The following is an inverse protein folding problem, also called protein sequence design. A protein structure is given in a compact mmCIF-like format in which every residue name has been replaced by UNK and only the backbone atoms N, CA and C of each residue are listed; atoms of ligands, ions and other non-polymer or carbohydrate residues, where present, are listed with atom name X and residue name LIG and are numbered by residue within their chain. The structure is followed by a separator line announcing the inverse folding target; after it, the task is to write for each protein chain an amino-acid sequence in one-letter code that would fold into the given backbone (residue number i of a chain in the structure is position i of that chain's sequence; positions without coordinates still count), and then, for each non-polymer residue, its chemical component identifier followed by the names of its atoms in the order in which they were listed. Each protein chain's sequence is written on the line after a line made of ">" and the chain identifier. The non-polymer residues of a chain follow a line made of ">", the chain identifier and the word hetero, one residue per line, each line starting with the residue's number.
data_IF_404375563364
#
_entry.id   IF_404375563364
#
_cell.length_a   1.000
_cell.length_b   1.000
_cell.length_c   1.000
_cell.angle_alpha   90.00
_cell.angle_beta   90.00
_cell.angle_gamma   90.00
#
_symmetry.space_group_name_H-M   'P 1'
#
loop_
_entity.id
_entity.type
_entity.pdbx_description
1 polymer ?
#
# COMPACT_ATOMS: atom_id res chain seq x y z
N UNK A 1 -9.30 7.64 23.35
CA UNK A 1 -7.85 6.69 23.44
C UNK A 1 -7.67 5.95 21.59
N UNK A 2 -6.62 5.71 21.25
CA UNK A 2 -6.63 5.13 20.03
C UNK A 2 -4.95 4.56 20.48
N UNK A 3 -4.97 3.22 20.30
CA UNK A 3 -3.96 1.70 20.59
C UNK A 3 -4.07 1.08 19.22
N UNK A 4 -2.76 1.24 18.90
CA UNK A 4 -2.11 0.43 17.25
C UNK A 4 -1.83 -1.07 17.86
N UNK A 5 -1.84 -1.87 17.46
CA UNK A 5 -1.55 -3.38 17.87
C UNK A 5 -1.10 -3.92 16.03
N UNK A 6 0.11 -3.44 15.86
CA UNK A 6 1.06 -4.19 14.39
C UNK A 6 1.61 -5.82 14.51
N UNK A 7 1.66 -6.58 15.54
CA UNK A 7 1.85 -7.68 15.71
C UNK A 7 1.34 -8.63 14.95
N UNK A 8 0.19 -8.57 14.49
CA UNK A 8 -0.30 -9.62 13.53
C UNK A 8 0.29 -9.64 11.83
N UNK A 9 0.22 -7.93 11.46
CA UNK A 9 0.57 -7.22 10.16
C UNK A 9 2.17 -7.70 9.90
N UNK A 10 2.76 -7.23 10.83
CA UNK A 10 5.07 -7.68 10.89
C UNK A 10 4.75 -8.99 10.84
N UNK A 11 4.10 -9.97 11.37
CA UNK A 11 4.06 -11.16 11.63
C UNK A 11 3.38 -12.10 9.96
N UNK A 12 2.58 -11.55 9.55
CA UNK A 12 2.03 -12.06 8.17
C UNK A 12 2.53 -11.33 7.22
N UNK A 13 3.49 -10.21 7.14
CA UNK A 13 3.94 -10.25 6.12
C UNK A 13 5.56 -11.00 6.05
N UNK A 14 5.97 -11.60 7.34
CA UNK A 14 7.22 -12.79 6.65
C UNK A 14 6.72 -14.04 6.53
N UNK A 15 5.50 -14.79 7.52
CA UNK A 15 5.41 -16.01 7.47
C UNK A 15 4.15 -16.43 6.14
N UNK A 16 3.76 -15.50 6.11
CA UNK A 16 2.00 -15.12 5.50
C UNK A 16 0.85 -15.22 6.66
N UNK A 17 -0.41 -14.81 6.13
CA UNK A 17 -1.29 -14.31 6.81
C UNK A 17 -2.27 -15.53 7.12
N UNK A 18 -1.78 -16.58 6.90
CA UNK A 18 -2.30 -18.46 7.37
C UNK A 18 -1.92 -19.36 7.91
N UNK A 19 -0.08 -18.31 8.50
CA UNK A 19 0.66 -19.49 9.28
C UNK A 19 0.04 -19.20 10.55
N UNK A 20 0.64 -20.17 11.47
CA UNK A 20 0.36 -20.12 12.99
C UNK A 20 0.83 -19.17 13.43
N UNK A 21 2.12 -18.63 13.11
CA UNK A 21 3.02 -17.76 13.69
C UNK A 21 1.85 -16.48 13.76
N UNK A 22 1.34 -16.20 12.64
CA UNK A 22 0.68 -15.33 12.68
C UNK A 22 -1.26 -15.55 13.07
N UNK A 23 -1.42 -16.27 13.12
CA UNK A 23 -2.79 -16.85 13.84
C UNK A 23 -2.23 -16.45 15.26
N UNK A 24 -1.49 -17.11 15.92
CA UNK A 24 -1.41 -17.09 17.81
C UNK A 24 -1.00 -15.24 17.64
N UNK A 25 -0.61 -14.84 16.87
CA UNK A 25 -0.27 -13.39 17.02
C UNK A 25 -1.84 -12.42 17.40
N UNK A 26 -2.47 -12.79 16.50
CA UNK A 26 -4.31 -12.47 16.47
C UNK A 26 -4.76 -12.90 18.09
N UNK A 27 -4.03 -14.97 18.50
CA UNK A 27 -5.27 -15.27 19.42
C UNK A 27 -4.41 -13.97 20.92
N UNK A 28 -3.20 -13.82 20.36
CA UNK A 28 -2.37 -12.99 21.34
C UNK A 28 -3.40 -11.72 21.42
N UNK A 29 -3.88 -10.95 20.35
CA UNK A 29 -4.48 -9.40 20.86
C UNK A 29 -5.91 -9.66 21.16
N UNK A 30 -6.59 -10.90 21.27
CA UNK A 30 -8.18 -11.16 21.61
C UNK A 30 -7.91 -11.04 23.02
N UNK A 31 -6.49 -12.23 23.86
CA UNK A 31 -6.36 -12.01 25.28
C UNK A 31 -6.40 -10.74 25.80
N UNK A 32 -5.46 -9.94 24.69
CA UNK A 32 -5.48 -8.61 25.65
C UNK A 32 -6.23 -7.13 25.31
N UNK A 33 -6.99 -8.18 24.71
CA UNK A 33 -8.43 -6.55 24.47
C UNK A 33 -9.53 -7.31 25.26
N UNK A 34 -9.60 -8.75 25.88
CA UNK A 34 -10.55 -9.00 26.68
C UNK A 34 -9.75 -8.87 28.12
N UNK A 35 -8.14 -8.55 28.24
CA UNK A 35 -8.01 -7.90 29.74
C UNK A 35 -8.41 -6.60 30.10
N UNK A 36 -8.35 -5.56 29.04
CA UNK A 36 -8.46 -4.48 28.51
C UNK A 36 -9.75 -4.17 28.80
N UNK A 37 -10.49 -5.06 28.45
CA UNK A 37 -12.08 -4.62 28.98
C UNK A 37 -12.40 -4.95 30.09
N UNK A 38 -11.72 -6.10 30.90
CA UNK A 38 -12.06 -6.26 31.97
C UNK A 38 -12.05 -5.45 33.01
N UNK A 39 -10.65 -4.55 32.74
CA UNK A 39 -9.44 -3.46 33.66
C UNK A 39 -10.90 -2.50 33.62
N UNK A 40 -11.34 -1.91 32.37
CA UNK A 40 -12.80 -1.11 32.16
C UNK A 40 -13.87 -0.96 32.85
N UNK A 41 -14.43 -2.59 33.58
CA UNK A 41 -15.32 -2.56 34.43
C UNK A 41 -14.90 -2.02 35.90
N UNK A 42 -13.58 -1.78 36.04
CA UNK A 42 -13.27 -1.40 37.54
C UNK A 42 -12.80 0.27 36.92
N UNK A 43 -13.14 1.14 36.07
CA UNK A 43 -12.46 2.10 35.63
C UNK A 43 -13.57 3.26 36.07
N UNK A 44 -12.94 4.95 36.92
CA UNK A 44 -14.07 5.71 37.08
C UNK A 44 -14.69 6.09 35.80
N UNK A 45 -14.30 6.09 34.69
CA UNK A 45 -15.18 6.52 33.46
C UNK A 45 -15.82 5.29 32.49
N UNK A 46 -16.80 5.16 31.96
CA UNK A 46 -17.72 4.40 31.28
C UNK A 46 -16.58 4.29 29.91
N UNK A 47 -16.35 2.78 29.51
CA UNK A 47 -15.25 3.12 27.91
C UNK A 47 -16.86 2.21 26.88
N UNK A 48 -16.13 2.55 26.14
CA UNK A 48 -16.77 1.76 24.79
C UNK A 48 -15.74 1.54 24.19
N UNK A 49 -15.85 -0.29 23.28
CA UNK A 49 -14.71 -0.69 22.78
C UNK A 49 -15.14 -0.21 21.05
N UNK A 50 -13.94 -0.03 20.15
CA UNK A 50 -14.46 -0.23 18.48
C UNK A 50 -12.61 -0.99 18.53
N UNK A 51 -13.24 -2.14 17.69
CA UNK A 51 -11.96 -2.77 17.13
C UNK A 51 -12.19 -2.74 15.49
N UNK A 52 -10.85 -2.70 15.11
CA UNK A 52 -10.86 -2.23 13.32
C UNK A 52 -10.21 -2.96 13.47
N UNK A 53 -10.05 -3.35 11.61
CA UNK A 53 -8.63 -3.47 10.50
C UNK A 53 -8.87 -1.94 9.97
N UNK A 54 -7.44 -1.63 9.56
CA UNK A 54 -7.53 -0.74 8.37
C UNK A 54 -7.19 -1.78 7.08
N UNK A 55 -6.87 -2.73 7.02
CA UNK A 55 -7.11 -3.52 5.57
C UNK A 55 -7.19 -4.99 6.55
N UNK A 56 -7.11 -6.23 5.48
CA UNK A 56 -7.11 -7.21 5.43
C UNK A 56 -5.18 -7.74 4.97
N UNK A 57 -4.91 -9.04 4.57
CA UNK A 57 -3.30 -9.41 3.93
C UNK A 57 -3.92 -10.45 3.04
N UNK A 58 -3.29 -10.46 1.70
CA UNK A 58 -3.28 -11.33 0.96
C UNK A 58 -2.25 -11.67 0.61
N UNK A 59 -2.08 -13.53 0.77
CA UNK A 59 -1.04 -14.08 0.55
C UNK A 59 -0.57 -14.16 -0.75
N UNK A 60 0.58 -14.57 -1.30
CA UNK A 60 1.07 -15.17 -2.63
C UNK A 60 2.60 -14.94 -2.64
N UNK A 61 3.37 -15.89 -3.17
CA UNK A 61 4.72 -15.94 -4.05
C UNK A 61 4.91 -14.39 -4.57
N UNK A 62 6.15 -13.76 -4.40
CA UNK A 62 6.68 -12.43 -4.68
C UNK A 62 6.73 -12.31 -5.98
N UNK A 63 6.47 -11.31 -6.62
CA UNK A 63 6.68 -11.11 -7.88
C UNK A 63 7.69 -11.33 -8.79
N UNK A 64 9.27 -11.35 -7.95
CA UNK A 64 10.39 -11.60 -8.01
C UNK A 64 10.71 -13.13 -8.24
N UNK A 65 10.23 -13.85 -7.57
CA UNK A 65 10.07 -15.64 -7.19
C UNK A 65 9.15 -15.70 -8.68
N UNK A 66 7.62 -15.26 -9.10
CA UNK A 66 6.55 -15.72 -9.82
C UNK A 66 7.85 -15.74 -11.26
N UNK A 67 8.38 -14.16 -11.20
CA UNK A 67 8.90 -14.03 -12.90
C UNK A 67 9.92 -14.18 -13.15
N UNK A 68 10.90 -14.36 -11.60
CA UNK A 68 12.82 -14.18 -11.79
C UNK A 68 13.33 -12.85 -12.30
N UNK A 69 12.12 -11.77 -11.50
CA UNK A 69 12.86 -10.87 -11.52
C UNK A 69 12.16 -10.14 -10.68
N UNK A 70 13.12 -8.70 -9.93
CA UNK A 70 11.70 -7.64 -9.54
C UNK A 70 11.36 -6.59 -10.75
N UNK A 71 10.45 -5.50 -9.85
CA UNK A 71 9.79 -4.81 -11.05
C UNK A 71 10.36 -3.92 -11.74
N UNK A 72 11.60 -3.52 -10.56
CA UNK A 72 12.68 -2.38 -11.60
C UNK A 72 13.29 -3.44 -12.69
N UNK A 73 13.33 -4.52 -12.37
CA UNK A 73 14.37 -5.50 -13.39
C UNK A 73 14.04 -5.65 -14.77
N UNK A 74 12.16 -5.87 -14.36
CA UNK A 74 10.92 -5.59 -15.99
C UNK A 74 10.90 -4.43 -16.33
N UNK A 75 11.36 -3.11 -15.66
CA UNK A 75 11.47 -2.10 -15.73
C UNK A 75 12.64 -1.55 -17.00
N UNK A 76 13.71 -2.16 -16.34
CA UNK A 76 15.23 -2.04 -16.91
C UNK A 76 15.56 -2.47 -18.39
N UNK A 77 14.72 -3.99 -18.15
CA UNK A 77 14.72 -4.71 -19.26
C UNK A 77 13.80 -3.92 -20.51
N UNK A 78 12.69 -3.38 -20.34
CA UNK A 78 11.86 -2.74 -21.20
C UNK A 78 12.49 -1.55 -21.63
N UNK A 79 12.92 -0.90 -21.18
CA UNK A 79 13.85 0.45 -21.01
C UNK A 79 15.08 0.12 -22.08
N UNK A 80 15.64 -0.60 -21.77
CA UNK A 80 17.06 -1.27 -22.43
C UNK A 80 18.30 -0.39 -20.78
N UNK A 81 19.35 -0.75 -21.59
CA UNK A 81 20.97 -0.22 -20.45
C UNK A 81 21.05 0.83 -20.59
N UNK A 82 20.77 1.72 -21.57
CA UNK A 82 20.92 3.34 -21.41
C UNK A 82 19.93 4.18 -20.60
N UNK A 83 19.41 3.41 -19.79
CA UNK A 83 18.60 4.12 -18.81
C UNK A 83 18.87 3.65 -17.79
N UNK A 84 19.02 4.33 -16.43
CA UNK A 84 18.93 4.39 -15.30
C UNK A 84 17.62 4.26 -14.34
N UNK A 85 17.36 2.76 -14.49
CA UNK A 85 16.07 2.75 -13.27
C UNK A 85 16.44 2.68 -11.66
N UNK A 86 15.90 3.30 -11.09
CA UNK A 86 16.30 2.89 -9.50
C UNK A 86 14.99 2.63 -9.07
N UNK A 87 15.25 1.32 -7.22
CA UNK A 87 13.97 1.07 -6.92
C UNK A 87 14.62 2.20 -5.78
N UNK A 88 12.75 2.36 -4.81
CA UNK A 88 13.03 3.08 -4.05
C UNK A 88 11.96 2.14 -2.97
N UNK A 89 12.62 1.26 -3.28
CA UNK A 89 11.72 0.21 -2.00
C UNK A 89 12.01 0.05 -0.99
N UNK A 90 12.55 1.10 0.41
CA UNK A 90 12.43 1.50 1.42
C UNK A 90 11.57 1.28 1.96
N UNK A 91 11.00 0.07 2.91
CA UNK A 91 10.21 -0.45 3.73
C UNK A 91 9.68 1.22 4.61
N UNK A 92 8.47 1.68 4.22
CA UNK A 92 7.91 2.59 5.06
C UNK A 92 7.21 2.48 6.39
N UNK A 93 6.73 1.09 6.45
CA UNK A 93 6.33 0.45 7.51
C UNK A 93 7.49 0.84 9.08
N UNK A 94 8.53 1.30 9.09
CA UNK A 94 9.55 1.43 9.87
C UNK A 94 9.58 2.64 10.29
N UNK A 95 8.92 3.87 9.48
CA UNK A 95 8.52 4.95 10.22
C UNK A 95 7.11 5.50 11.37
N UNK A 96 5.89 4.22 11.02
CA UNK A 96 4.92 4.16 11.82
C UNK A 96 5.65 4.04 13.23
N UNK A 97 6.73 2.99 13.36
CA UNK A 97 7.26 2.90 15.21
C UNK A 97 8.09 4.02 15.43
N UNK A 98 8.56 4.85 14.67
CA UNK A 98 9.60 5.89 15.54
C UNK A 98 9.02 7.67 15.61
N UNK A 99 7.72 7.54 14.95
CA UNK A 99 6.88 9.02 15.14
C UNK A 99 6.03 9.28 16.62
N UNK A 100 5.46 7.62 17.37
CA UNK A 100 5.28 7.70 18.99
C UNK A 100 5.85 8.49 19.79
N UNK A 101 7.11 8.14 19.19
CA UNK A 101 8.68 8.45 20.38
C UNK A 101 8.96 9.68 20.45
N UNK A 102 9.40 10.46 19.24
CA UNK A 102 9.62 11.69 19.00
C UNK A 102 8.91 12.88 19.96
N UNK A 103 7.75 12.80 19.61
CA UNK A 103 6.48 13.74 20.24
C UNK A 103 6.65 13.87 22.05
N UNK A 104 7.33 12.41 22.67
CA UNK A 104 7.09 12.79 23.95
C UNK A 104 8.52 13.31 24.39
N UNK A 105 9.47 13.21 23.75
CA UNK A 105 11.14 13.61 23.91
C UNK A 105 11.01 15.24 23.78
N UNK A 106 10.02 15.86 23.82
CA UNK A 106 10.47 17.63 23.53
C UNK A 106 10.06 18.15 25.35
N UNK A 107 9.46 17.43 26.18
CA UNK A 107 9.02 18.07 27.07
C UNK A 107 10.25 17.64 28.47
N UNK A 108 10.62 17.06 28.49
CA UNK A 108 11.92 17.04 29.98
C UNK A 108 13.28 17.96 29.33
N UNK A 109 13.53 18.87 30.20
CA UNK A 109 15.31 19.42 30.22
C UNK A 109 15.83 18.51 31.11
N UNK A 110 16.89 17.94 31.02
CA UNK A 110 17.89 17.57 31.75
C UNK A 110 18.10 15.91 31.52
N UNK A 111 20.12 16.17 31.08
CA UNK A 111 21.07 15.23 31.85
C UNK A 111 20.51 13.82 31.38
N UNK A 112 20.80 12.43 31.14
CA UNK A 112 22.19 12.47 30.99
C UNK A 112 22.75 11.80 29.20
N UNK A 113 23.66 11.62 29.05
CA UNK A 113 24.53 10.66 27.65
C UNK A 113 24.97 9.42 28.26
N UNK A 114 24.22 8.49 27.93
CA UNK A 114 24.63 7.41 27.99
C UNK A 114 25.10 6.61 26.36
N UNK A 115 26.26 6.35 26.04
CA UNK A 115 26.75 5.77 24.97
C UNK A 115 26.64 4.19 24.96
N UNK A 116 26.24 3.76 24.29
CA UNK A 116 26.20 2.25 23.84
C UNK A 116 26.87 2.47 22.33
N UNK A 117 28.09 2.16 21.85
CA UNK A 117 28.84 1.96 20.69
C UNK A 117 28.78 0.17 20.13
N UNK A 118 28.09 0.24 18.76
CA UNK A 118 28.04 -0.99 18.03
C UNK A 118 28.08 -0.77 16.72
N UNK A 119 28.87 -0.21 15.17
CA UNK A 119 28.81 0.12 14.40
C UNK A 119 27.93 -1.06 13.30
N UNK A 120 26.61 -0.06 12.93
CA UNK A 120 26.04 -0.62 11.58
C UNK A 120 26.81 0.53 10.20
N UNK A 121 27.46 0.18 9.61
CA UNK A 121 28.49 0.66 8.75
C UNK A 121 27.95 -1.03 7.68
N UNK A 122 27.30 -0.03 6.77
CA UNK A 122 27.38 -0.46 4.87
C UNK A 122 25.47 -0.48 4.92
N UNK A 123 25.16 0.47 3.91
CA UNK A 123 25.82 1.06 3.13
C UNK A 123 25.04 2.87 3.05
N UNK A 124 25.71 3.91 3.62
CA UNK A 124 25.47 5.00 2.84
C UNK A 124 26.73 5.73 2.02
N UNK A 125 25.97 5.33 0.59
CA UNK A 125 27.16 5.43 -0.12
C UNK A 125 27.76 7.06 -0.16
N UNK A 126 28.93 7.52 -0.42
CA UNK A 126 29.45 9.35 -0.02
C UNK A 126 28.72 9.80 -0.59
N UNK A 127 28.79 10.85 0.21
CA UNK A 127 28.84 12.36 -0.51
C UNK A 127 30.04 12.69 -0.86
N UNK A 128 30.44 12.55 -2.34
CA UNK A 128 30.82 12.96 -3.35
C UNK A 128 30.90 12.16 -5.03
N UNK A 129 29.74 12.23 -5.20
CA UNK A 129 29.34 12.75 -6.95
C UNK A 129 28.35 13.31 -6.73
N UNK A 130 28.11 13.88 -7.94
CA UNK A 130 26.93 14.52 -8.04
C UNK A 130 25.96 13.46 -9.05
N UNK A 131 25.76 12.30 -8.60
CA UNK A 131 25.66 10.78 -9.29
C UNK A 131 24.26 12.01 -10.48
N UNK A 132 24.34 11.79 -11.66
CA UNK A 132 22.52 11.51 -12.50
C UNK A 132 21.76 11.12 -11.50
N UNK A 133 20.34 12.13 -11.63
CA UNK A 133 19.54 11.24 -11.15
C UNK A 133 19.15 10.37 -12.04
N UNK A 134 18.45 9.37 -11.93
CA UNK A 134 17.77 8.39 -11.82
C UNK A 134 16.70 8.62 -13.06
N UNK A 135 17.15 8.12 -14.25
CA UNK A 135 15.65 8.52 -15.22
C UNK A 135 14.57 7.52 -15.17
N UNK A 136 14.22 6.72 -14.11
CA UNK A 136 13.07 6.31 -13.81
C UNK A 136 13.15 5.28 -12.36
N UNK A 137 12.23 5.87 -11.88
CA UNK A 137 12.44 5.44 -10.13
C UNK A 137 11.02 4.88 -9.85
N UNK A 138 10.99 3.45 -9.51
CA UNK A 138 10.42 2.49 -9.01
C UNK A 138 9.95 2.56 -7.78
N UNK A 139 8.73 3.22 -7.23
CA UNK A 139 8.38 2.82 -5.50
C UNK A 139 7.40 1.95 -5.32
N UNK A 140 7.68 0.39 -5.00
CA UNK A 140 6.86 -0.85 -4.79
C UNK A 140 6.22 -0.30 -3.31
N UNK A 141 4.84 -0.84 -3.18
CA UNK A 141 4.10 -0.77 -1.60
C UNK A 141 3.23 -1.88 -1.76
N UNK A 142 3.42 -3.15 -1.00
CA UNK A 142 2.95 -4.45 -1.95
C UNK A 142 2.66 -4.58 -2.72
N UNK A 143 1.11 -5.34 -3.05
CA UNK A 143 1.12 -5.66 -4.97
C UNK A 143 0.86 -4.42 -5.73
N UNK A 144 1.28 -2.80 -5.35
CA UNK A 144 1.20 -2.02 -5.93
C UNK A 144 2.61 -1.32 -5.91
N UNK A 145 2.42 -0.38 -7.21
CA UNK A 145 3.70 0.20 -7.35
C UNK A 145 3.48 1.53 -8.26
N UNK A 146 4.56 2.29 -8.03
CA UNK A 146 4.78 3.85 -8.51
C UNK A 146 5.67 4.15 -9.47
N UNK A 147 5.70 4.25 -10.75
CA UNK A 147 6.54 4.64 -11.36
C UNK A 147 6.72 6.11 -11.65
N UNK A 148 7.60 6.80 -11.45
CA UNK A 148 7.93 8.07 -11.73
C UNK A 148 9.14 8.42 -12.96
N UNK A 149 8.73 9.53 -13.47
CA UNK A 149 10.07 9.75 -14.72
C UNK A 149 11.00 11.42 -14.28
N UNK A 150 11.41 11.43 -13.47
CA UNK A 150 12.11 12.48 -12.79
C UNK A 150 12.52 13.84 -13.88
N UNK A 151 12.98 13.46 -14.68
CA UNK A 151 13.04 13.97 -16.63
C UNK A 151 11.63 14.74 -16.88
N UNK A 152 10.81 14.40 -16.38
CA UNK A 152 9.40 14.97 -16.66
C UNK A 152 9.21 15.90 -15.67
N UNK A 153 8.38 17.15 -16.41
CA UNK A 153 7.83 18.24 -15.29
C UNK A 153 6.31 17.40 -15.76
N UNK A 154 5.71 17.74 -13.94
CA UNK A 154 4.34 17.61 -14.00
C UNK A 154 4.19 15.60 -14.21
N UNK A 155 3.25 15.71 -14.40
CA UNK A 155 2.76 14.25 -14.43
C UNK A 155 2.71 13.41 -15.93
N UNK A 156 3.51 12.68 -16.66
CA UNK A 156 3.90 12.59 -17.78
C UNK A 156 2.86 11.37 -18.64
N UNK A 157 2.38 12.12 -19.68
CA UNK A 157 1.40 11.26 -20.31
C UNK A 157 2.13 10.26 -20.85
N UNK A 158 0.53 9.10 -21.19
CA UNK A 158 1.32 7.87 -21.68
C UNK A 158 1.91 8.32 -23.39
N UNK A 159 1.61 9.45 -24.20
CA UNK A 159 2.47 9.82 -25.08
C UNK A 159 3.43 10.26 -24.80
N UNK A 160 3.84 10.90 -24.12
CA UNK A 160 5.25 11.48 -23.56
C UNK A 160 6.36 10.15 -22.70
N UNK A 161 5.23 9.27 -22.94
CA UNK A 161 6.32 8.49 -21.96
C UNK A 161 6.26 7.20 -23.37
N UNK A 162 5.20 6.73 -24.40
CA UNK A 162 5.77 6.04 -25.30
C UNK A 162 7.00 6.75 -25.87
N UNK A 163 6.67 8.54 -26.59
CA UNK A 163 7.70 8.88 -27.34
C UNK A 163 9.36 8.66 -26.73
N UNK A 164 9.48 8.84 -25.74
CA UNK A 164 10.53 8.66 -24.51
C UNK A 164 11.05 7.31 -24.33
N UNK A 165 10.27 6.96 -24.13
CA UNK A 165 10.60 4.97 -23.24
C UNK A 165 9.72 4.11 -24.64
N UNK A 166 9.79 3.84 -25.90
CA UNK A 166 9.45 3.30 -26.68
C UNK A 166 9.04 2.14 -26.50
N UNK A 167 7.49 1.39 -25.76
CA UNK A 167 7.18 -0.12 -25.66
C UNK A 167 6.94 -0.10 -24.49
N UNK A 168 7.47 0.47 -23.10
CA UNK A 168 7.11 0.41 -22.06
C UNK A 168 6.05 0.03 -20.93
N UNK A 169 4.99 1.03 -21.38
CA UNK A 169 3.93 0.53 -21.40
C UNK A 169 2.76 -0.55 -21.19
N UNK A 170 2.85 -0.40 -22.95
CA UNK A 170 2.73 -1.98 -23.75
C UNK A 170 3.49 -2.83 -22.97
N UNK A 171 4.77 -3.17 -22.85
CA UNK A 171 5.33 -3.99 -22.39
C UNK A 171 4.80 -4.37 -20.95
N UNK A 172 4.66 -3.61 -19.77
CA UNK A 172 4.18 -3.80 -18.86
C UNK A 172 2.79 -4.59 -18.83
N UNK A 173 2.10 -3.82 -19.38
CA UNK A 173 0.20 -4.48 -19.97
C UNK A 173 0.43 -5.57 -20.14
N UNK A 174 1.24 -6.22 -21.18
CA UNK A 174 1.13 -7.56 -21.76
C UNK A 174 1.82 -8.23 -20.59
N UNK A 175 2.75 -8.16 -19.55
CA UNK A 175 3.39 -8.60 -18.72
C UNK A 175 2.52 -9.80 -17.36
N UNK A 176 2.15 -11.17 -17.82
CA UNK A 176 1.71 -11.88 -16.98
C UNK A 176 1.43 -11.82 -15.78
N UNK A 177 2.71 -11.18 -15.11
CA UNK A 177 2.23 -10.33 -13.74
C UNK A 177 1.81 -9.42 -13.68
N UNK A 178 1.53 -8.22 -14.39
CA UNK A 178 0.83 -6.72 -14.59
C UNK A 178 -0.82 -7.54 -14.48
N UNK A 179 -1.56 -6.81 -13.35
CA UNK A 179 -2.92 -6.95 -13.80
C UNK A 179 -3.22 -5.64 -13.97
N UNK A 180 -2.67 -4.08 -13.74
CA UNK A 180 -3.29 -3.33 -14.75
C UNK A 180 -2.37 -1.92 -14.65
N UNK A 181 -2.39 -1.30 -15.32
CA UNK A 181 -1.16 -0.42 -15.82
C UNK A 181 -2.30 0.81 -15.44
N UNK A 182 -2.20 1.86 -14.90
CA UNK A 182 -3.03 3.47 -14.74
C UNK A 182 -1.79 4.42 -15.62
N UNK A 183 -2.22 5.18 -16.05
CA UNK A 183 -1.63 6.27 -16.97
C UNK A 183 -2.67 7.18 -17.45
N UNK A 184 -1.93 8.89 -17.24
CA UNK A 184 -2.84 9.43 -18.10
C UNK A 184 -2.09 9.79 -19.27
N UNK A 185 -3.47 9.95 -20.18
CA UNK A 185 -3.66 10.45 -21.26
C UNK A 185 -4.06 11.74 -21.38
N UNK A 186 -3.06 12.22 -22.65
CA UNK A 186 -3.37 13.63 -23.21
C UNK A 186 -4.88 13.93 -23.47
N UNK A 187 -5.48 13.02 -24.01
CA UNK A 187 -7.03 12.64 -25.18
C UNK A 187 -7.99 12.33 -24.39
N UNK A 188 -7.88 11.71 -23.17
CA UNK A 188 -9.14 11.08 -22.71
C UNK A 188 -8.54 10.95 -21.22
N UNK A 189 -7.86 11.69 -20.27
CA UNK A 189 -7.62 11.49 -19.49
C UNK A 189 -6.93 10.83 -18.87
N UNK A 190 -7.12 10.08 -17.31
CA UNK A 190 -6.49 8.85 -16.98
C UNK A 190 -7.37 7.48 -17.33
N UNK A 191 -6.36 6.41 -17.53
CA UNK A 191 -6.57 5.49 -18.25
C UNK A 191 -5.95 3.80 -17.08
N UNK A 192 -7.09 3.36 -16.87
CA UNK A 192 -6.27 1.92 -16.73
C UNK A 192 -6.15 1.00 -17.86
N UNK A 193 -5.38 0.19 -18.05
CA UNK A 193 -4.67 -0.46 -19.15
C UNK A 193 -4.55 -1.93 -18.61
N UNK A 194 -4.95 -3.26 -19.01
CA UNK A 194 -4.99 -4.58 -19.05
C UNK A 194 -4.72 -5.47 -20.36
N UNK A 195 -4.27 -6.20 -20.23
CA UNK A 195 -3.35 -7.21 -21.29
C UNK A 195 -4.77 -7.14 -22.34
N UNK A 196 -6.29 -7.13 -22.08
CA UNK A 196 -7.28 -7.71 -22.97
C UNK A 196 -8.34 -5.94 -23.04
N UNK A 197 -7.89 -5.10 -22.55
CA UNK A 197 -8.63 -3.63 -22.44
C UNK A 197 -8.28 -2.76 -22.08
N UNK A 198 -8.62 -1.54 -21.79
CA UNK A 198 -8.61 -0.62 -21.16
C UNK A 198 -9.84 -0.04 -20.60
N UNK A 199 -10.06 0.69 -19.12
CA UNK A 199 -10.76 1.48 -18.87
C UNK A 199 -11.07 3.09 -18.62
N UNK A 200 -11.66 4.07 -18.55
CA UNK A 200 -11.22 5.17 -18.94
C UNK A 200 -11.82 5.52 -16.87
N UNK A 201 -11.10 6.41 -15.94
CA UNK A 201 -11.19 6.39 -14.83
C UNK A 201 -12.48 7.24 -14.18
N UNK A 202 -12.37 8.16 -16.02
CA UNK A 202 -14.06 9.05 -15.60
C UNK A 202 -15.28 7.80 -15.72
N UNK A 203 -14.87 6.70 -16.01
CA UNK A 203 -16.11 5.86 -15.89
C UNK A 203 -16.78 5.81 -17.22
N UNK A 204 -17.10 6.42 -18.32
CA UNK A 204 -17.22 7.05 -19.61
C UNK A 204 -16.97 6.10 -20.55
N UNK A 205 -15.86 5.50 -20.82
CA UNK A 205 -15.54 4.54 -22.19
C UNK A 205 -15.14 3.41 -21.44
N UNK A 206 -14.87 2.42 -22.16
CA UNK A 206 -14.06 1.24 -22.32
C UNK A 206 -14.20 0.70 -23.16
N UNK A 207 -12.51 -0.02 -23.66
CA UNK A 207 -12.51 -0.73 -24.69
C UNK A 207 -11.83 -2.22 -24.80
N UNK A 208 -12.49 -2.83 -24.92
CA UNK A 208 -11.91 -4.60 -25.07
C UNK A 208 -12.89 -4.98 -23.38
N UNK A 209 -11.46 -5.75 -22.60
CA UNK A 209 -12.25 -6.22 -21.55
C UNK A 209 -12.06 -5.83 -20.08
N UNK A 210 -12.57 -4.89 -19.27
CA UNK A 210 -12.67 -3.62 -18.38
C UNK A 210 -11.09 -4.68 -17.31
N UNK A 211 -9.81 -3.97 -17.03
CA UNK A 211 -9.27 -4.67 -16.44
C UNK A 211 -9.52 -4.43 -14.71
N UNK A 212 -10.80 -3.51 -13.95
CA UNK A 212 -11.14 -3.37 -12.97
C UNK A 212 -11.92 -4.97 -12.50
N UNK A 213 -12.76 -5.42 -13.49
CA UNK A 213 -13.60 -6.43 -12.81
C UNK A 213 -13.35 -6.96 -11.90
N UNK A 214 -11.76 -7.55 -12.43
CA UNK A 214 -11.43 -8.82 -11.11
C UNK A 214 -10.84 -8.37 -9.74
N UNK A 215 -11.15 -6.86 -9.78
CA UNK A 215 -10.21 -5.79 -7.97
C UNK A 215 -11.54 -5.80 -7.57
N UNK A 216 -12.89 -5.77 -7.81
CA UNK A 216 -14.41 -5.52 -7.13
C UNK A 216 -14.34 -4.15 -7.52
N UNK A 217 -15.96 -3.90 -6.77
CA UNK A 217 -16.41 -2.60 -6.97
C UNK A 217 -16.32 -1.33 -6.77
N UNK A 218 -14.99 -1.63 -5.50
CA UNK A 218 -14.46 -0.20 -5.21
C UNK A 218 -12.78 -0.10 -5.89
N UNK A 219 -12.65 -0.61 -7.05
CA UNK A 219 -11.23 -0.26 -7.74
C UNK A 219 -11.24 0.56 -8.65
N UNK A 220 -12.42 1.28 -9.00
CA UNK A 220 -12.34 2.54 -10.23
C UNK A 220 -12.40 3.60 -8.87
N UNK A 221 -13.15 3.51 -8.06
CA UNK A 221 -13.25 4.92 -7.12
C UNK A 221 -11.90 5.20 -6.45
N UNK A 222 -10.86 3.63 -5.94
CA UNK A 222 -9.77 3.93 -5.19
C UNK A 222 -8.42 4.28 -6.17
N UNK A 223 -8.70 3.98 -7.66
CA UNK A 223 -7.47 4.54 -8.18
C UNK A 223 -7.72 5.70 -8.70
N UNK A 224 -9.25 6.44 -8.96
CA UNK A 224 -9.70 7.90 -9.20
C UNK A 224 -9.29 8.50 -7.66
N UNK A 225 -9.23 7.82 -6.56
CA UNK A 225 -8.64 9.04 -5.76
C UNK A 225 -6.93 8.98 -5.47
N UNK A 226 -6.21 7.99 -5.57
CA UNK A 226 -4.94 7.65 -6.20
C UNK A 226 -4.64 8.22 -6.83
N UNK A 227 -4.75 8.55 -8.38
CA UNK A 227 -4.91 9.83 -9.07
C UNK A 227 -5.13 11.07 -8.73
N UNK A 228 -5.99 11.20 -7.76
CA UNK A 228 -6.45 12.95 -7.26
C UNK A 228 -5.07 13.36 -6.31
N UNK A 229 -3.95 12.56 -6.16
CA UNK A 229 -2.77 12.94 -5.28
C UNK A 229 -1.91 13.73 -5.80
N UNK A 230 -1.00 14.47 -5.78
CA UNK A 230 -0.41 14.85 -5.87
C UNK A 230 0.82 14.25 -6.08
N UNK A 231 1.49 13.32 -5.33
CA UNK A 231 2.36 12.40 -5.20
C UNK A 231 2.28 11.16 -5.98
N UNK A 232 0.45 11.37 -6.69
CA UNK A 232 0.76 9.58 -7.44
C UNK A 232 1.82 9.91 -8.63
N UNK A 233 2.51 8.80 -8.90
CA UNK A 233 3.44 7.99 -9.96
C UNK A 233 2.62 8.69 -11.39
N UNK A 234 3.68 8.56 -12.27
CA UNK A 234 3.38 8.72 -13.55
C UNK A 234 2.71 7.57 -14.03
N UNK A 235 3.10 6.12 -13.96
CA UNK A 235 2.27 4.88 -13.76
C UNK A 235 1.64 4.50 -12.39
N UNK A 236 0.50 4.15 -12.13
CA UNK A 236 0.41 2.85 -10.73
C UNK A 236 0.74 1.70 -11.67
N UNK A 237 1.03 0.40 -11.36
CA UNK A 237 1.40 -0.89 -11.46
C UNK A 237 0.38 -1.56 -10.31
N UNK A 238 -0.83 -2.34 -10.27
CA UNK A 238 -0.88 -3.14 -9.53
C UNK A 238 -0.58 -4.62 -10.18
N UNK A 239 -0.07 -5.34 -9.25
CA UNK A 239 0.19 -7.46 -10.07
C UNK A 239 -0.98 -7.47 -10.49
N UNK A 240 -0.56 -9.02 -10.84
CA UNK A 240 -2.01 -9.78 -11.09
C UNK A 240 -2.54 -10.18 -9.61
N UNK A 241 -3.66 -10.91 -10.13
CA UNK A 241 -4.20 -11.45 -8.81
C UNK A 241 -5.07 -12.88 -8.90
N UNK A 242 -4.92 -13.93 -8.18
CA UNK A 242 -5.81 -15.22 -8.67
C UNK A 242 -6.82 -15.13 -7.86
N UNK A 243 -8.27 -14.75 -8.40
CA UNK A 243 -9.56 -14.94 -7.67
C UNK A 243 -9.76 -16.29 -7.06
N UNK A 244 -9.43 -16.92 -7.49
CA UNK A 244 -9.45 -18.55 -6.27
C UNK A 244 -8.88 -18.92 -5.62
N UNK A 245 -7.57 -18.66 -6.00
CA UNK A 245 -6.70 -18.78 -4.63
C UNK A 245 -6.94 -17.74 -3.17
N UNK A 246 -7.23 -16.05 -3.73
CA UNK A 246 -6.92 -15.17 -3.17
C UNK A 246 -5.27 -14.29 -3.12
N UNK A 247 -4.04 -15.02 -4.03
CA UNK A 247 -3.13 -14.59 -4.18
C UNK A 247 -2.65 -13.31 -4.75
N UNK A 248 -1.83 -12.79 -4.57
CA UNK A 248 -1.59 -11.82 -5.79
C UNK A 248 0.35 -11.87 -5.17
N UNK A 249 0.63 -11.07 -6.73
CA UNK A 249 2.32 -10.94 -6.57
C UNK A 249 2.45 -9.96 -5.67
N UNK A 250 3.69 -9.94 -4.77
CA UNK A 250 4.03 -8.63 -4.32
C UNK A 250 5.15 -8.43 -4.81
N UNK A 251 5.27 -6.68 -5.12
CA UNK A 251 6.38 -6.06 -5.91
C UNK A 251 7.35 -6.10 -4.72
N UNK A 252 7.61 -5.83 -3.36
CA UNK A 252 8.27 -6.57 -2.10
C UNK A 252 8.54 -7.76 -1.69
N UNK A 253 9.31 -8.22 -1.02
CA UNK A 253 10.13 -8.99 -0.08
C UNK A 253 9.19 -9.69 0.47
N UNK A 254 7.63 -9.53 0.39
CA UNK A 254 6.28 -9.66 1.45
C UNK A 254 6.26 -10.89 1.40
N UNK A 255 6.09 -12.03 1.80
CA UNK A 255 4.76 -13.16 1.79
C UNK A 255 3.17 -13.20 1.83
N UNK A 256 3.08 -12.26 2.89
CA UNK A 256 1.61 -11.65 3.21
C UNK A 256 2.03 -10.49 2.63
N UNK A 257 0.56 -9.62 1.99
CA UNK A 257 0.77 -8.08 1.64
C UNK A 257 -0.54 -7.85 1.36
N UNK A 258 -0.22 -6.09 1.74
CA UNK A 258 -1.29 -5.06 0.91
C UNK A 258 -1.24 -4.05 0.51
N UNK A 259 -2.00 -3.04 0.57
CA UNK A 259 -1.34 -1.48 -0.19
C UNK A 259 -1.86 -1.66 -1.70
N UNK A 260 -2.30 -2.77 -2.36
CA UNK A 260 -2.85 -2.88 -3.66
C UNK A 260 -4.13 -2.73 -3.43
N UNK A 261 -4.32 -4.01 -4.52
CA UNK A 261 -5.53 -4.37 -5.17
C UNK A 261 -5.82 -5.60 -5.41
N UNK A 262 -6.89 -6.71 -5.20
CA UNK A 262 -7.52 -7.61 -4.74
C UNK A 262 -6.86 -8.57 -3.67
N UNK A 263 -7.55 -9.55 -3.69
CA UNK A 263 -7.33 -10.77 -2.80
C UNK A 263 -8.06 -10.36 -1.67
N UNK A 264 -7.57 -10.70 0.00
CA UNK A 264 -8.15 -10.25 1.18
C UNK A 264 -7.53 -9.60 1.84
N UNK A 265 -6.90 -8.48 0.99
CA UNK A 265 -6.41 -7.34 1.27
C UNK A 265 -7.02 -6.01 1.88
N UNK A 266 -8.25 -6.27 0.62
CA UNK A 266 -9.36 -5.16 1.02
C UNK A 266 -10.43 -5.88 1.80
N UNK A 267 -10.40 -7.08 2.81
CA UNK A 267 -11.00 -7.23 3.86
C UNK A 267 -11.05 -6.95 4.95
N UNK A 268 -11.21 -5.55 5.64
CA UNK A 268 -11.24 -4.79 6.35
C UNK A 268 -12.04 -5.18 7.13
N UNK A 269 -12.11 -4.67 8.75
CA UNK A 269 -13.52 -4.88 9.61
C UNK A 269 -13.76 -3.95 10.12
N UNK A 270 -14.82 -3.95 11.11
CA UNK A 270 -14.74 -2.83 12.22
C UNK A 270 -15.57 -3.64 13.24
N UNK A 271 -15.29 -3.70 14.49
CA UNK A 271 -16.17 -4.26 15.60
C UNK A 271 -17.23 -2.93 16.60
N UNK A 272 -18.26 -2.92 16.68
CA UNK A 272 -18.27 -1.68 17.61
C UNK A 272 -19.77 -2.77 18.32
N UNK A 273 -20.33 -1.57 19.66
CA UNK A 273 -21.41 -2.09 20.28
C UNK A 273 -22.42 -2.11 19.87
N UNK A 274 -23.54 -2.86 19.97
CA UNK A 274 -24.37 -3.92 18.79
C UNK A 274 -25.31 -2.44 18.56
N UNK A 275 -25.62 -2.00 19.89
CA UNK A 275 -26.16 -0.69 19.74
C UNK A 275 -26.26 0.17 19.22
N UNK A 276 -25.18 0.77 18.09
CA UNK A 276 -24.37 1.91 17.58
C UNK A 276 -24.82 1.31 16.27
N UNK A 277 -25.16 2.13 15.68
CA UNK A 277 -25.74 2.31 14.36
C UNK A 277 -24.51 2.82 13.27
N UNK A 278 -24.24 1.88 11.93
CA UNK A 278 -23.91 2.80 10.89
C UNK A 278 -24.62 3.44 9.74
N UNK A 279 -24.39 4.23 9.69
CA UNK A 279 -25.28 5.08 8.87
C UNK A 279 -25.35 5.18 7.31
N UNK A 280 -24.01 4.59 6.78
CA UNK A 280 -23.91 4.27 5.62
C UNK A 280 -22.43 3.75 5.23
N UNK A 281 -21.91 2.79 4.11
CA UNK A 281 -20.93 2.11 3.58
C UNK A 281 -19.73 2.68 4.13
N UNK A 282 -19.01 2.23 4.90
CA UNK A 282 -17.80 2.66 5.49
C UNK A 282 -16.56 1.97 4.36
N UNK A 283 -16.90 2.83 3.33
CA UNK A 283 -15.56 2.55 1.90
C UNK A 283 -14.23 3.77 2.30
N UNK A 284 -13.31 3.21 3.01
CA UNK A 284 -11.68 3.80 3.43
C UNK A 284 -11.99 4.79 4.24
N UNK A 285 -10.63 5.13 5.19
CA UNK A 285 -10.75 6.13 6.39
C UNK A 285 -11.19 7.31 6.48
N UNK A 286 -11.69 7.87 5.12
CA UNK A 286 -12.83 9.25 5.56
C UNK A 286 -14.14 8.90 5.81
N UNK A 287 -14.63 8.00 5.54
CA UNK A 287 -16.27 6.95 6.07
C UNK A 287 -15.69 6.99 7.15
N UNK A 288 -14.82 6.29 7.65
CA UNK A 288 -14.73 5.50 9.28
C UNK A 288 -14.53 6.53 9.74
N UNK A 289 -13.28 7.48 9.85
CA UNK A 289 -13.43 8.58 10.59
C UNK A 289 -15.00 9.56 10.77
N UNK A 290 -15.68 9.73 9.77
CA UNK A 290 -16.88 10.53 9.78
C UNK A 290 -17.86 9.80 10.77
N UNK A 291 -17.74 8.44 10.65
CA UNK A 291 -18.76 7.35 11.46
C UNK A 291 -18.24 7.38 12.85
N UNK A 292 -16.97 7.07 12.96
CA UNK A 292 -16.67 7.38 14.48
C UNK A 292 -17.03 8.78 15.18
N UNK A 293 -16.85 9.85 14.29
CA UNK A 293 -17.11 11.35 15.17
C UNK A 293 -18.33 11.12 14.98
N UNK A 294 -19.20 10.34 14.57
CA UNK A 294 -20.64 10.44 15.17
C UNK A 294 -20.97 10.19 16.33
N UNK A 295 -20.84 8.39 16.39
CA UNK A 295 -20.55 8.19 17.81
C UNK A 295 -19.99 8.75 19.04
N UNK A 296 -19.35 10.11 18.56
CA UNK A 296 -18.82 10.62 20.22
C UNK A 296 -20.11 12.19 20.02
N UNK A 297 -20.66 11.86 19.55
CA UNK A 297 -21.79 13.03 19.72
C UNK A 297 -22.93 12.57 20.87
N UNK A 298 -23.02 13.68 21.89
CA UNK A 298 -23.87 13.20 22.54
C UNK A 298 -25.28 12.32 22.28
N UNK A 299 -25.56 12.45 21.34
CA UNK A 299 -27.14 12.05 20.54
C UNK A 299 -26.81 10.78 19.53
N UNK A 300 -25.27 10.43 19.55
CA UNK A 300 -25.30 9.56 17.84
C UNK A 300 -25.00 8.20 18.95
#
# INVERSE_FOLDING_TARGET
>A
MYVDFVDYDEIAHHAGPDRVEARDAVAGLDKIIGIIEKAAADAPRPYRFVVLSDHGQSPGAMFAQRYRKPLEGLVQELVGEQVKVQGATAHVEHWGTLSPLLSVASGISGMTRVVTSTPFRRHAGALDDAEKPSDIVVAASGNLALISFPSVSGRATRETIDATYPGLVDGLVRHPGIGLVMVRSESRGSLALGAGGMVDLAGERSDGTDPLTRFGATALEGLRRVDAMTECGDLVIVSTFDPETGEVASFEEQIGTHGGLGGRQSAAFILHPAEWTIVAPLVGAVALHQQIRRWLQPDG
#
